data_IF_379070949709
#
_entry.id   IF_379070949709
#
_cell.length_a   1.000
_cell.length_b   1.000
_cell.length_c   1.000
_cell.angle_alpha   90.00
_cell.angle_beta   90.00
_cell.angle_gamma   90.00
#
_symmetry.space_group_name_H-M   'P 1'
#
loop_
_entity.id
_entity.type
_entity.pdbx_description
1 polymer ?
#
# COMPACT_ATOMS: atom_id res chain seq x y z
N UNK A 1 8.45 -27.64 17.20
CA UNK A 1 7.41 -26.72 17.62
C UNK A 1 7.57 -25.51 17.34
N UNK A 2 8.90 -24.98 17.74
CA UNK A 2 9.31 -23.76 17.46
C UNK A 2 9.06 -22.67 16.27
N UNK A 3 8.61 -22.95 15.12
CA UNK A 3 8.15 -22.77 13.70
C UNK A 3 6.87 -22.06 14.07
N UNK A 4 5.80 -23.56 14.94
CA UNK A 4 4.06 -22.79 15.00
C UNK A 4 3.90 -21.86 15.63
N UNK A 5 4.73 -21.97 17.02
CA UNK A 5 4.70 -20.89 17.76
C UNK A 5 4.76 -19.25 17.00
N UNK A 6 6.11 -19.30 16.47
CA UNK A 6 6.06 -17.96 15.72
C UNK A 6 5.18 -17.93 14.35
N UNK A 7 4.80 -18.76 13.65
CA UNK A 7 3.36 -18.35 12.75
C UNK A 7 2.47 -17.85 13.33
N UNK A 8 2.01 -18.68 14.38
CA UNK A 8 0.58 -18.01 15.41
C UNK A 8 0.85 -16.36 15.86
N UNK A 9 2.17 -16.48 16.44
CA UNK A 9 2.52 -14.77 16.88
C UNK A 9 2.00 -14.04 15.84
N UNK A 10 3.04 -13.70 14.90
CA UNK A 10 3.06 -13.24 13.61
C UNK A 10 1.18 -12.83 12.77
N UNK A 11 0.75 -14.28 12.66
CA UNK A 11 -0.79 -14.45 11.96
C UNK A 11 -1.79 -13.55 13.10
N UNK A 12 -1.85 -13.90 14.61
CA UNK A 12 -2.24 -13.09 15.39
C UNK A 12 -1.99 -11.67 15.54
N UNK A 13 -1.04 -11.08 15.65
CA UNK A 13 -0.36 -9.38 15.23
C UNK A 13 -1.14 -8.95 14.15
N UNK A 14 -0.94 -10.07 13.27
CA UNK A 14 -1.56 -9.54 11.35
C UNK A 14 -2.99 -9.07 11.59
N UNK A 15 -3.63 -10.38 12.44
CA UNK A 15 -5.01 -9.98 12.13
C UNK A 15 -5.27 -9.05 13.10
N UNK A 16 -5.16 -8.89 13.99
CA UNK A 16 -5.42 -7.91 15.52
C UNK A 16 -5.32 -6.30 14.82
N UNK A 17 -3.91 -6.49 14.37
CA UNK A 17 -3.50 -5.06 13.88
C UNK A 17 -4.19 -4.84 12.77
N UNK A 18 -4.48 -5.46 11.67
CA UNK A 18 -5.77 -5.08 10.53
C UNK A 18 -7.18 -4.56 10.98
N UNK A 19 -7.44 -5.65 12.34
CA UNK A 19 -8.81 -5.36 12.64
C UNK A 19 -9.11 -4.45 13.29
N UNK A 20 -8.04 -3.24 14.30
CA UNK A 20 -7.97 -2.28 14.94
C UNK A 20 -7.76 -1.00 13.58
N UNK A 21 -7.09 -1.27 12.44
CA UNK A 21 -6.93 -0.76 11.81
C UNK A 21 -7.90 -0.14 10.80
N UNK A 22 -8.89 -0.84 10.58
CA UNK A 22 -10.45 -0.82 10.32
C UNK A 22 -11.47 -0.08 10.85
N UNK A 23 -11.08 -0.69 12.27
CA UNK A 23 -12.29 -0.24 12.94
C UNK A 23 -11.73 0.92 13.18
N UNK A 24 -10.73 1.91 13.03
CA UNK A 24 -10.35 3.28 13.74
C UNK A 24 -10.62 4.06 12.37
N UNK A 25 -10.45 3.59 11.13
CA UNK A 25 -10.31 4.47 10.31
C UNK A 25 -12.42 4.15 10.13
N UNK A 26 -12.64 3.00 10.82
CA UNK A 26 -14.15 3.56 10.29
C UNK A 26 -15.01 4.47 11.14
N UNK A 27 -14.53 3.95 12.44
CA UNK A 27 -14.86 5.03 13.75
C UNK A 27 -14.66 6.62 13.47
N UNK A 28 -13.26 6.81 12.78
CA UNK A 28 -12.88 7.84 12.20
C UNK A 28 -13.64 8.74 11.50
N UNK A 29 -14.53 7.58 9.90
CA UNK A 29 -15.55 8.13 9.33
C UNK A 29 -16.66 8.48 9.80
N UNK A 30 -17.18 7.79 10.66
CA UNK A 30 -18.46 7.88 11.46
C UNK A 30 -18.73 9.00 12.26
N UNK A 31 -17.26 8.79 12.33
CA UNK A 31 -17.49 10.62 13.66
C UNK A 31 -16.95 12.14 13.07
N UNK A 32 -16.30 11.97 11.90
CA UNK A 32 -16.08 13.48 11.17
C UNK A 32 -17.21 13.64 9.61
N UNK A 33 -17.61 12.38 9.26
CA UNK A 33 -18.71 12.65 8.17
C UNK A 33 -20.35 12.69 9.06
N UNK A 34 -20.41 13.40 10.02
CA UNK A 34 -21.60 12.97 10.61
C UNK A 34 -23.10 14.06 9.96
N UNK A 35 -22.44 14.64 9.00
CA UNK A 35 -23.39 16.01 8.66
C UNK A 35 -23.73 15.44 7.36
N UNK A 36 -22.53 14.77 6.69
CA UNK A 36 -22.88 14.31 5.44
C UNK A 36 -23.40 12.62 4.78
N UNK A 37 -23.89 11.98 5.69
CA UNK A 37 -24.11 10.56 5.51
C UNK A 37 -26.17 10.72 5.32
N UNK A 38 -26.25 10.51 4.12
CA UNK A 38 -27.90 10.35 4.42
C UNK A 38 -28.64 9.32 5.08
N UNK A 39 -27.84 8.31 5.91
CA UNK A 39 -28.46 7.23 6.83
C UNK A 39 -28.43 7.83 8.31
N UNK A 40 -27.91 8.95 8.57
CA UNK A 40 -27.96 9.85 9.69
C UNK A 40 -29.25 9.91 10.40
N UNK A 41 -30.81 9.16 9.69
CA UNK A 41 -31.14 9.81 10.51
C UNK A 41 -32.09 9.10 11.94
N UNK A 42 -31.24 7.64 11.43
CA UNK A 42 -31.33 6.57 12.81
C UNK A 42 -30.16 6.48 13.37
N UNK A 43 -30.66 7.24 14.18
CA UNK A 43 -29.90 7.22 16.28
C UNK A 43 -29.31 5.98 16.24
N UNK A 44 -30.03 5.04 15.74
CA UNK A 44 -29.79 3.77 16.82
C UNK A 44 -29.15 2.80 15.94
N UNK A 45 -28.74 3.17 14.47
CA UNK A 45 -27.22 2.36 13.23
C UNK A 45 -26.27 3.21 13.55
N UNK A 46 -26.30 4.61 14.18
CA UNK A 46 -25.07 5.26 14.76
C UNK A 46 -24.06 4.60 15.92
N UNK A 47 -25.00 4.30 16.94
CA UNK A 47 -24.68 4.01 18.01
C UNK A 47 -23.99 2.67 18.09
N UNK A 48 -24.63 1.53 17.59
CA UNK A 48 -24.58 0.69 17.21
C UNK A 48 -23.22 0.17 16.42
N UNK A 49 -22.80 1.13 15.58
CA UNK A 49 -22.20 0.76 14.61
C UNK A 49 -20.43 1.74 15.38
N UNK A 50 -20.92 2.52 15.96
CA UNK A 50 -19.68 3.04 16.79
C UNK A 50 -19.18 2.20 18.00
N UNK A 51 -20.18 1.94 18.73
CA UNK A 51 -20.28 0.82 19.78
C UNK A 51 -19.34 -0.45 19.42
N UNK A 52 -19.52 -0.92 18.95
CA UNK A 52 -18.79 -2.28 17.62
C UNK A 52 -17.32 -1.86 17.31
N UNK A 53 -16.99 -0.86 16.58
CA UNK A 53 -15.90 -0.29 16.48
C UNK A 53 -15.04 -0.22 17.72
N UNK A 54 -15.41 0.29 19.15
CA UNK A 54 -14.81 0.87 20.13
C UNK A 54 -14.52 -0.39 20.74
N UNK A 55 -15.56 -1.58 20.66
CA UNK A 55 -15.51 -3.10 21.40
C UNK A 55 -14.28 -3.51 20.80
N UNK A 56 -13.46 -3.23 19.26
CA UNK A 56 -12.98 -4.15 18.69
C UNK A 56 -11.38 -3.37 18.96
N UNK A 57 -11.66 -2.28 18.96
CA UNK A 57 -10.11 -1.20 19.51
C UNK A 57 -10.10 -1.81 20.57
N UNK A 58 -10.39 -1.85 21.64
CA UNK A 58 -10.44 -2.11 23.25
C UNK A 58 -10.36 -3.88 23.09
N UNK A 59 -10.47 -4.63 22.66
CA UNK A 59 -10.09 -5.87 22.47
C UNK A 59 -8.44 -6.14 21.86
N UNK A 60 -8.48 -5.82 20.52
CA UNK A 60 -7.37 -5.59 19.30
C UNK A 60 -6.75 -5.24 19.25
N UNK A 61 -6.72 -3.90 20.21
CA UNK A 61 -5.15 -3.35 20.31
C UNK A 61 -4.37 -3.94 21.56
N UNK A 62 -4.72 -3.92 22.43
CA UNK A 62 -3.98 -5.32 23.68
C UNK A 62 -3.37 -6.42 23.01
N UNK A 63 -4.20 -7.23 22.31
CA UNK A 63 -3.94 -8.12 21.75
C UNK A 63 -2.58 -8.07 20.64
N UNK A 64 -2.80 -7.03 19.50
CA UNK A 64 -2.06 -6.34 19.12
C UNK A 64 -0.44 -6.44 19.75
N UNK A 65 -1.06 -5.44 20.65
CA UNK A 65 0.15 -4.86 21.11
C UNK A 65 1.19 -6.04 22.08
N UNK A 66 0.19 -6.94 23.06
CA UNK A 66 1.15 -7.86 23.88
C UNK A 66 1.93 -8.79 22.76
N UNK A 67 0.73 -9.35 21.79
CA UNK A 67 2.04 -10.06 20.76
C UNK A 67 3.20 -9.35 19.94
N UNK A 68 2.95 -8.49 19.60
CA UNK A 68 4.42 -7.40 18.74
C UNK A 68 4.84 -7.08 19.68
N UNK A 69 5.24 -6.57 21.13
CA UNK A 69 6.31 -6.71 21.76
C UNK A 69 6.82 -7.94 22.14
N UNK A 70 5.99 -8.98 22.62
CA UNK A 70 6.33 -10.32 22.70
C UNK A 70 7.18 -10.52 21.12
N UNK A 71 6.96 -10.55 20.11
CA UNK A 71 7.70 -11.18 18.76
C UNK A 71 8.94 -10.27 19.16
N UNK A 72 8.86 -8.69 19.73
CA UNK A 72 9.92 -7.81 19.29
C UNK A 72 10.94 -8.21 20.43
N UNK A 73 10.88 -8.39 21.69
CA UNK A 73 11.67 -9.17 22.68
C UNK A 73 12.39 -10.75 22.49
N UNK A 74 11.53 -11.16 21.64
CA UNK A 74 12.26 -12.77 21.07
C UNK A 74 13.14 -12.46 19.84
N UNK A 75 13.31 -11.25 19.13
CA UNK A 75 13.50 -11.37 17.90
C UNK A 75 14.75 -10.43 19.17
N UNK A 76 14.81 -10.18 19.77
CA UNK A 76 16.11 -9.28 20.29
C UNK A 76 16.61 -10.30 21.44
N UNK A 77 16.06 -11.46 21.81
CA UNK A 77 17.04 -12.34 22.71
C UNK A 77 17.86 -13.25 21.64
N UNK A 78 17.44 -13.19 20.00
CA UNK A 78 18.40 -14.75 19.60
C UNK A 78 18.17 -14.15 18.24
N UNK A 79 19.28 -13.92 17.79
CA UNK A 79 19.62 -13.45 16.54
C UNK A 79 19.25 -14.37 14.99
N UNK A 80 19.03 -16.18 15.53
CA UNK A 80 18.05 -16.47 14.75
C UNK A 80 16.68 -16.34 14.97
N UNK A 81 15.87 -15.46 15.31
CA UNK A 81 14.64 -15.16 15.40
C UNK A 81 14.81 -13.59 14.92
N UNK A 82 15.79 -12.72 15.42
CA UNK A 82 16.29 -11.55 14.33
C UNK A 82 16.22 -12.12 12.71
N UNK A 83 17.14 -12.96 12.42
CA UNK A 83 16.93 -13.44 11.17
C UNK A 83 16.07 -14.34 10.32
N UNK A 84 14.83 -14.22 11.46
CA UNK A 84 14.26 -14.71 10.78
C UNK A 84 13.03 -14.42 9.52
N UNK A 85 13.04 -15.23 8.57
CA UNK A 85 12.23 -15.61 6.95
C UNK A 85 10.42 -14.94 7.45
N UNK A 86 9.84 -15.31 8.86
CA UNK A 86 8.78 -14.98 9.13
C UNK A 86 8.86 -13.79 9.23
N UNK A 87 9.55 -13.26 9.84
CA UNK A 87 9.44 -11.73 10.71
C UNK A 87 9.59 -10.48 8.99
N UNK A 88 10.42 -10.60 8.29
CA UNK A 88 10.38 -10.34 7.05
C UNK A 88 8.70 -10.40 6.20
N UNK A 89 8.48 -11.75 6.29
CA UNK A 89 7.18 -12.09 5.26
C UNK A 89 6.03 -11.76 6.14
N UNK A 90 5.89 -11.13 7.24
CA UNK A 90 4.89 -10.26 8.41
C UNK A 90 4.74 -8.85 7.75
N UNK A 91 6.07 -8.26 7.70
CA UNK A 91 6.31 -6.95 7.51
C UNK A 91 5.76 -6.27 6.29
N UNK A 92 6.31 -7.02 5.03
CA UNK A 92 5.95 -6.82 3.74
C UNK A 92 4.95 -7.46 3.69
N UNK A 93 3.87 -8.27 3.91
CA UNK A 93 2.75 -8.68 4.22
C UNK A 93 2.05 -7.43 4.49
N UNK A 94 2.16 -6.95 5.93
CA UNK A 94 1.23 -5.88 6.35
C UNK A 94 1.46 -4.59 5.63
N UNK A 95 2.60 -4.15 5.26
CA UNK A 95 2.72 -3.24 3.84
C UNK A 95 1.88 -3.48 2.73
N UNK A 96 1.93 -4.72 2.34
CA UNK A 96 0.84 -4.42 1.10
C UNK A 96 -0.43 -5.09 1.90
N UNK A 97 -1.03 -5.31 2.42
CA UNK A 97 -2.30 -5.51 3.02
C UNK A 97 -2.81 -3.67 3.37
N UNK A 98 -1.82 -2.98 3.57
CA UNK A 98 -2.28 -1.54 3.58
C UNK A 98 -1.91 -0.79 2.31
N UNK A 99 -1.20 -0.86 1.39
CA UNK A 99 -0.73 -0.56 0.28
C UNK A 99 -2.23 -0.76 -0.87
N UNK A 100 -3.03 -1.54 -0.75
CA UNK A 100 -4.09 -1.70 -1.50
C UNK A 100 -5.22 -0.83 -1.37
N UNK A 101 -6.07 -0.43 0.26
CA UNK A 101 -6.59 0.51 0.26
C UNK A 101 -6.04 2.00 0.73
N UNK A 102 -4.89 2.23 0.60
CA UNK A 102 -4.40 3.21 -0.04
C UNK A 102 -4.74 4.10 -1.12
N UNK A 103 -4.37 2.76 -2.69
CA UNK A 103 -4.60 2.57 -3.91
C UNK A 103 -5.96 3.30 -3.82
N UNK A 104 -7.30 2.37 -3.28
CA UNK A 104 -8.36 2.70 -3.45
C UNK A 104 -9.27 4.26 -3.20
N UNK A 105 -8.64 4.51 -1.64
CA UNK A 105 -9.14 5.81 -1.46
C UNK A 105 -8.17 6.44 -1.89
N UNK A 106 -6.59 6.82 -2.16
CA UNK A 106 -6.03 7.93 -3.18
C UNK A 106 -7.52 7.70 -4.44
N UNK A 107 -7.59 7.08 -5.30
CA UNK A 107 -8.49 6.88 -6.03
C UNK A 107 -9.71 7.81 -5.87
N UNK A 108 -10.43 7.48 -4.84
CA UNK A 108 -11.49 7.75 -4.29
C UNK A 108 -11.36 9.63 -3.96
N UNK A 109 -10.55 9.66 -3.59
CA UNK A 109 -10.04 11.31 -3.25
C UNK A 109 -9.48 11.81 -4.47
N UNK A 110 -8.78 11.72 -5.25
CA UNK A 110 -8.66 12.32 -7.05
C UNK A 110 -9.66 12.75 -7.64
N UNK A 111 -10.66 11.64 -7.46
CA UNK A 111 -11.42 11.62 -8.47
C UNK A 111 -12.73 12.59 -7.83
N UNK A 112 -12.82 12.65 -6.56
CA UNK A 112 -13.79 13.55 -6.06
C UNK A 112 -13.11 15.05 -5.94
N UNK A 113 -11.98 15.19 -6.17
CA UNK A 113 -11.35 16.58 -6.10
C UNK A 113 -11.49 16.81 -7.25
N UNK A 114 -11.39 16.23 -8.30
CA UNK A 114 -11.63 16.67 -9.92
C UNK A 114 -13.19 16.65 -9.82
N UNK A 115 -13.52 16.51 -9.42
CA UNK A 115 -15.51 16.81 -9.59
C UNK A 115 -15.15 18.01 -9.24
N UNK A 116 -15.73 18.29 -8.00
CA UNK A 116 -15.84 19.43 -7.11
C UNK A 116 -14.91 20.61 -8.16
N UNK A 117 -14.00 20.55 -8.41
CA UNK A 117 -13.10 21.49 -9.63
C UNK A 117 -13.37 21.74 -10.74
N UNK A 118 -14.13 20.65 -11.05
CA UNK A 118 -15.09 20.95 -12.93
C UNK A 118 -16.49 21.41 -12.91
N UNK A 119 -16.78 21.17 -11.45
CA UNK A 119 -18.75 20.98 -10.88
C UNK A 119 -19.00 19.85 -11.83
N UNK A 120 -18.96 18.56 -12.36
CA UNK A 120 -18.83 17.60 -12.70
C UNK A 120 -19.49 16.41 -11.51
N UNK A 121 -21.24 16.38 -11.45
CA UNK A 121 -21.80 15.80 -11.13
C UNK A 121 -21.45 14.18 -11.53
N UNK A 122 -21.49 13.29 -10.35
CA UNK A 122 -21.23 11.78 -10.41
C UNK A 122 -22.73 10.89 -11.09
N UNK A 123 -22.46 10.88 -12.53
CA UNK A 123 -23.40 10.11 -13.13
C UNK A 123 -23.37 8.77 -12.68
N UNK A 124 -22.58 7.92 -12.58
CA UNK A 124 -22.50 6.78 -11.90
C UNK A 124 -21.97 6.29 -10.36
N UNK A 125 -22.69 5.70 -8.92
CA UNK A 125 -22.80 5.52 -8.29
C UNK A 125 -21.27 4.44 -8.35
N UNK A 126 -20.04 5.51 -8.03
CA UNK A 126 -18.76 4.41 -7.68
C UNK A 126 -18.90 3.58 -6.81
N UNK A 127 -18.28 2.26 -6.86
CA UNK A 127 -17.74 1.67 -6.00
C UNK A 127 -17.45 2.16 -4.21
N UNK A 128 -16.82 2.92 -4.80
CA UNK A 128 -16.06 3.64 -3.33
C UNK A 128 -16.92 5.26 -2.94
N UNK A 129 -18.53 5.17 -3.16
CA UNK A 129 -18.84 6.38 -2.74
C UNK A 129 -20.31 6.32 -3.03
N UNK A 130 -21.42 6.25 -1.84
CA UNK A 130 -22.80 6.89 -1.92
C UNK A 130 -22.26 8.42 -1.20
N UNK A 131 -21.53 8.99 -0.89
CA UNK A 131 -22.02 10.20 0.05
C UNK A 131 -21.45 11.06 -1.31
N UNK A 132 -21.35 12.65 -0.87
CA UNK A 132 -21.73 13.52 -2.01
C UNK A 132 -19.69 13.83 -2.11
N UNK A 133 -19.21 14.52 -2.78
CA UNK A 133 -18.07 14.74 -3.04
C UNK A 133 -17.17 15.24 -2.58
N UNK A 134 -17.61 16.16 -1.24
CA UNK A 134 -17.32 17.23 -0.46
C UNK A 134 -16.62 16.15 0.71
N UNK A 135 -17.77 15.54 0.92
CA UNK A 135 -18.14 14.76 1.87
C UNK A 135 -17.23 13.34 2.08
N UNK A 136 -16.98 12.61 0.44
CA UNK A 136 -16.31 11.71 -0.02
C UNK A 136 -14.60 11.89 0.09
N UNK A 137 -14.33 13.38 0.09
CA UNK A 137 -12.84 14.01 0.15
C UNK A 137 -12.45 13.53 1.62
N UNK A 138 -13.11 14.03 2.60
CA UNK A 138 -12.98 13.59 4.08
C UNK A 138 -12.67 12.32 4.66
N UNK A 139 -14.07 11.53 3.69
CA UNK A 139 -13.80 9.70 3.74
C UNK A 139 -12.86 9.41 4.04
N UNK A 140 -12.08 9.60 2.32
CA UNK A 140 -11.07 9.08 2.01
C UNK A 140 -9.80 9.71 2.79
N UNK A 141 -9.89 10.36 2.88
CA UNK A 141 -8.68 11.36 3.36
C UNK A 141 -8.29 10.80 4.94
N UNK A 142 -9.24 10.38 5.66
CA UNK A 142 -9.31 9.95 6.67
C UNK A 142 -8.87 8.83 6.47
N UNK A 143 -9.05 7.73 5.50
CA UNK A 143 -8.31 6.16 5.67
C UNK A 143 -7.15 6.38 5.14
N UNK A 144 -6.46 7.19 4.15
CA UNK A 144 -5.33 7.43 3.88
C UNK A 144 -4.71 8.32 4.98
N UNK A 145 -4.86 9.14 5.68
CA UNK A 145 -3.59 9.17 7.03
C UNK A 145 -3.58 7.91 7.86
N UNK A 146 -4.52 7.32 8.22
CA UNK A 146 -4.41 6.34 9.41
C UNK A 146 -3.24 5.11 8.38
N UNK A 147 -3.39 5.34 7.22
CA UNK A 147 -3.23 3.67 6.83
C UNK A 147 -1.87 4.21 5.83
N UNK A 148 -1.19 5.45 5.90
CA UNK A 148 -0.29 5.87 5.85
C UNK A 148 0.29 6.04 6.45
N UNK A 149 0.16 6.13 8.08
CA UNK A 149 0.84 5.83 8.89
C UNK A 149 1.60 4.50 9.26
N UNK A 150 0.47 3.70 9.87
CA UNK A 150 0.45 2.49 9.86
C UNK A 150 1.70 1.80 8.72
N UNK A 151 1.64 2.08 7.40
CA UNK A 151 2.37 1.57 6.19
C UNK A 151 3.84 2.36 6.62
N UNK A 152 4.04 3.68 7.33
CA UNK A 152 5.12 4.22 6.71
C UNK A 152 5.79 4.02 8.23
N UNK A 153 5.20 3.60 9.68
CA UNK A 153 5.50 2.62 10.68
C UNK A 153 6.33 1.41 9.73
N UNK A 154 5.71 0.26 9.29
CA UNK A 154 6.14 -1.04 8.59
C UNK A 154 7.54 -0.77 8.24
N UNK A 155 6.97 0.22 6.72
CA UNK A 155 8.27 1.11 6.29
C UNK A 155 9.96 1.01 6.99
N UNK A 156 9.40 2.10 8.34
CA UNK A 156 10.66 1.91 8.69
C UNK A 156 11.21 0.91 9.51
N UNK A 157 10.13 0.24 10.15
CA UNK A 157 10.65 -0.89 10.74
C UNK A 157 11.67 -1.76 9.31
N UNK A 158 11.51 -2.59 8.26
CA UNK A 158 12.13 -2.64 7.91
C UNK A 158 13.22 -2.10 7.28
N UNK A 159 13.54 -0.90 7.24
CA UNK A 159 14.78 -0.46 7.29
C UNK A 159 15.60 -0.49 8.44
N UNK A 160 15.46 -0.51 9.65
CA UNK A 160 15.95 -0.88 11.23
C UNK A 160 16.12 -2.18 10.96
N UNK A 161 15.45 -3.47 10.32
CA UNK A 161 15.55 -4.63 10.37
C UNK A 161 16.77 -4.99 9.59
N UNK A 162 16.94 -4.60 8.20
CA UNK A 162 18.02 -4.38 7.18
C UNK A 162 19.39 -3.88 7.35
N UNK A 163 18.92 -2.84 8.68
CA UNK A 163 20.70 -2.38 8.70
C UNK A 163 21.57 -3.17 9.99
N UNK A 164 20.60 -4.35 10.66
CA UNK A 164 20.94 -5.23 11.57
C UNK A 164 21.54 -6.37 11.40
N UNK A 165 20.39 -6.74 10.40
CA UNK A 165 20.72 -8.20 9.18
C UNK A 165 21.06 -8.44 8.85
N UNK A 166 22.03 -9.38 8.30
CA UNK A 166 22.84 -9.38 6.77
C UNK A 166 21.33 -9.84 5.93
N UNK A 167 21.07 -9.10 4.75
CA UNK A 167 20.07 -10.08 3.83
C UNK A 167 20.48 -11.31 2.98
N UNK A 168 19.63 -12.47 3.38
CA UNK A 168 19.69 -13.65 2.78
C UNK A 168 18.95 -13.63 1.17
N UNK A 169 19.19 -14.58 0.67
CA UNK A 169 18.90 -14.79 -0.66
C UNK A 169 17.34 -14.88 -0.61
N UNK A 170 16.81 -15.60 0.16
CA UNK A 170 15.63 -16.20 0.52
C UNK A 170 14.72 -14.84 1.06
N UNK A 171 15.06 -13.76 2.20
CA UNK A 171 14.74 -12.74 2.40
C UNK A 171 14.34 -11.70 1.04
N UNK A 172 15.71 -11.36 -0.14
CA UNK A 172 15.87 -10.84 -1.23
C UNK A 172 14.47 -10.90 -1.98
N UNK A 173 14.24 -12.57 -1.85
CA UNK A 173 13.06 -12.78 -2.90
C UNK A 173 11.67 -12.02 -2.10
N UNK A 174 11.51 -12.09 -0.68
CA UNK A 174 10.36 -11.56 -0.42
C UNK A 174 10.11 -10.23 -1.05
N UNK A 175 10.90 -9.29 -0.86
CA UNK A 175 10.96 -7.70 -1.05
C UNK A 175 10.94 -7.71 -2.91
N UNK A 176 11.73 -8.08 -3.67
CA UNK A 176 11.69 -8.20 -4.90
C UNK A 176 10.22 -8.63 -5.17
N UNK A 177 9.51 -9.37 -4.87
CA UNK A 177 7.88 -10.14 -5.04
C UNK A 177 6.74 -9.19 -4.47
N UNK A 178 7.44 -8.12 -3.13
CA UNK A 178 6.75 -7.46 -3.00
C UNK A 178 6.55 -5.91 -4.38
N UNK A 179 7.76 -5.55 -4.64
CA UNK A 179 8.07 -4.39 -5.91
C UNK A 179 7.38 -5.04 -6.89
N UNK A 180 7.87 -6.56 -6.89
CA UNK A 180 7.23 -6.78 -9.08
C UNK A 180 5.91 -6.89 -8.72
N UNK A 181 4.73 -7.09 -7.79
CA UNK A 181 3.84 -7.51 -7.21
C UNK A 181 2.84 -5.54 -7.69
N UNK A 182 3.59 -4.97 -6.63
CA UNK A 182 2.88 -3.54 -6.81
C UNK A 182 3.52 -2.69 -8.54
N UNK A 183 4.26 -3.61 -8.95
CA UNK A 183 4.90 -2.34 -10.33
C UNK A 183 3.46 -3.45 -11.51
N UNK A 184 3.39 -4.32 -10.91
CA UNK A 184 2.50 -5.37 -11.84
C UNK A 184 1.14 -4.89 -11.93
N UNK A 185 0.75 -4.75 -10.04
CA UNK A 185 -0.86 -4.10 -10.22
C UNK A 185 -0.72 -2.79 -10.63
N UNK A 186 -0.04 -2.27 -10.49
CA UNK A 186 -0.41 -0.03 -10.87
C UNK A 186 0.09 -0.68 -12.58
N UNK A 187 0.30 -1.01 -13.15
CA UNK A 187 0.45 -1.38 -14.56
C UNK A 187 -0.76 -1.66 -15.01
N UNK A 188 -1.49 -2.48 -14.37
CA UNK A 188 -2.88 -3.27 -14.40
C UNK A 188 -4.19 -1.99 -14.45
N UNK A 189 -3.61 -0.90 -13.55
CA UNK A 189 -4.49 -0.07 -13.21
C UNK A 189 -4.40 1.16 -14.24
N UNK A 190 -3.31 1.23 -14.51
CA UNK A 190 -2.89 2.14 -15.76
C UNK A 190 -3.27 1.90 -16.82
N UNK A 191 -3.18 0.64 -17.25
CA UNK A 191 -3.99 0.02 -18.70
C UNK A 191 -5.38 0.13 -19.03
N UNK A 192 -5.76 0.35 -17.74
CA UNK A 192 -7.51 0.02 -17.21
C UNK A 192 -7.69 1.55 -18.10
N UNK A 193 -6.96 2.81 -16.84
CA UNK A 193 -7.40 4.04 -17.25
C UNK A 193 -7.48 4.71 -18.70
N UNK A 194 -5.72 3.84 -19.62
CA UNK A 194 -5.48 3.94 -20.52
C UNK A 194 -7.24 3.40 -21.69
N UNK A 195 -7.47 2.37 -21.73
CA UNK A 195 -8.43 1.83 -21.87
C UNK A 195 -9.52 2.62 -21.52
N UNK A 196 -10.09 3.29 -20.48
CA UNK A 196 -10.94 4.11 -20.26
C UNK A 196 -11.17 5.48 -21.24
N UNK A 197 -10.17 5.95 -21.07
CA UNK A 197 -9.94 7.00 -21.78
C UNK A 197 -10.35 6.97 -23.61
N UNK A 198 -9.37 5.76 -23.72
CA UNK A 198 -9.79 5.70 -25.33
C UNK A 198 -11.37 5.22 -25.37
N UNK A 199 -12.05 4.75 -24.88
CA UNK A 199 -13.84 4.31 -24.92
C UNK A 199 -14.42 5.70 -24.73
N UNK A 200 -13.77 6.57 -23.84
CA UNK A 200 -14.65 7.82 -23.76
C UNK A 200 -14.34 8.42 -25.12
N UNK A 201 -13.20 8.34 -25.90
CA UNK A 201 -12.83 9.28 -27.16
C UNK A 201 -13.60 8.68 -28.65
N UNK A 202 -13.76 7.18 -28.03
CA UNK A 202 -14.26 6.08 -29.43
C UNK A 202 -15.90 7.10 -29.13
N UNK A 203 -16.60 6.85 -28.31
CA UNK A 203 -17.99 7.96 -28.06
C UNK A 203 -18.18 9.17 -28.26
N UNK A 204 -17.48 9.98 -27.95
CA UNK A 204 -17.35 11.32 -28.63
C UNK A 204 -17.27 11.43 -30.53
N UNK A 205 -16.75 10.79 -31.17
CA UNK A 205 -16.39 10.46 -32.07
C UNK A 205 -17.98 9.50 -32.65
N UNK A 206 -17.75 8.64 -32.26
CA UNK A 206 -19.65 8.22 -32.43
C UNK A 206 -21.08 8.80 -32.24
N UNK A 207 -21.04 9.39 -31.51
CA UNK A 207 -22.15 10.12 -31.55
C UNK A 207 -22.54 11.61 -31.61
N UNK A 208 -21.74 12.51 -31.99
CA UNK A 208 -21.74 13.75 -32.26
C UNK A 208 -22.27 14.68 -31.54
N UNK A 209 -22.17 14.11 -29.72
CA UNK A 209 -22.77 14.76 -29.03
C UNK A 209 -21.67 15.40 -27.48
N UNK A 210 -21.30 16.27 -28.01
CA UNK A 210 -19.69 16.98 -26.82
C UNK A 210 -20.11 17.32 -25.59
N UNK A 211 -21.57 16.38 -25.12
CA UNK A 211 -22.09 17.43 -23.62
C UNK A 211 -22.13 16.46 -22.59
N UNK A 212 -22.88 15.18 -23.19
CA UNK A 212 -23.04 13.91 -22.23
C UNK A 212 -22.24 13.29 -21.22
N UNK A 213 -21.06 12.70 -20.97
CA UNK A 213 -20.40 12.00 -20.19
C UNK A 213 -19.03 12.59 -19.48
N UNK A 214 -19.20 13.79 -18.74
CA UNK A 214 -18.12 13.95 -18.24
C UNK A 214 -17.63 13.77 -17.16
N UNK A 215 -18.53 12.57 -16.57
CA UNK A 215 -17.71 11.79 -15.03
C UNK A 215 -16.83 10.79 -15.81
N UNK A 216 -17.21 10.37 -17.45
CA UNK A 216 -16.11 9.51 -17.39
C UNK A 216 -14.64 9.41 -18.12
N UNK A 217 -14.46 11.00 -18.02
CA UNK A 217 -13.45 11.71 -18.30
C UNK A 217 -12.49 11.43 -17.21
N UNK A 218 -13.47 12.14 -15.92
CA UNK A 218 -12.76 12.15 -14.29
C UNK A 218 -12.02 11.05 -13.96
N UNK A 219 -13.31 9.70 -14.15
CA UNK A 219 -12.35 8.72 -13.66
C UNK A 219 -11.08 8.16 -14.48
N UNK A 220 -11.06 8.17 -15.96
CA UNK A 220 -10.09 8.19 -16.70
C UNK A 220 -8.73 8.98 -16.37
N UNK A 221 -8.97 9.89 -16.20
CA UNK A 221 -8.10 11.16 -15.73
C UNK A 221 -7.42 10.21 -14.32
N UNK A 222 -8.56 10.33 -13.24
CA UNK A 222 -7.68 9.36 -11.91
C UNK A 222 -7.08 8.61 -11.98
N UNK A 223 -7.35 7.89 -13.03
CA UNK A 223 -7.05 6.61 -13.46
C UNK A 223 -5.54 6.51 -13.63
N UNK A 224 -5.24 7.40 -14.75
CA UNK A 224 -4.15 7.80 -15.18
C UNK A 224 -2.98 8.24 -14.41
N UNK A 225 -3.46 9.17 -13.71
CA UNK A 225 -3.21 10.02 -12.76
C UNK A 225 -2.19 8.98 -11.01
N UNK A 226 -3.71 8.16 -10.75
CA UNK A 226 -2.90 7.42 -9.54
C UNK A 226 -2.32 6.25 -10.38
N UNK A 227 -2.86 5.29 -10.80
CA UNK A 227 -2.03 4.50 -11.94
C UNK A 227 -0.75 4.69 -12.34
N UNK A 228 -0.20 5.99 -12.68
CA UNK A 228 0.90 6.57 -13.52
C UNK A 228 1.95 6.30 -12.06
N UNK A 229 1.32 7.59 -11.36
CA UNK A 229 2.09 7.95 -10.14
C UNK A 229 2.86 6.52 -9.03
N UNK A 230 1.66 5.47 -9.43
CA UNK A 230 1.85 4.33 -8.65
C UNK A 230 2.98 3.76 -9.21
N UNK A 231 3.26 3.20 -10.82
CA UNK A 231 3.82 2.85 -11.32
C UNK A 231 4.80 3.48 -11.69
N UNK A 232 5.11 4.50 -11.57
CA UNK A 232 6.38 5.41 -11.80
C UNK A 232 7.66 4.94 -10.22
N UNK A 233 6.75 5.52 -9.50
CA UNK A 233 7.41 5.31 -7.88
C UNK A 233 7.68 3.00 -7.78
N UNK A 234 7.22 2.37 -8.09
CA UNK A 234 7.70 0.81 -8.30
C UNK A 234 8.45 1.06 -9.10
N UNK A 235 8.09 1.33 -10.38
CA UNK A 235 8.89 1.00 -11.39
C UNK A 235 10.51 1.51 -10.99
N UNK A 236 10.90 2.56 -10.57
CA UNK A 236 12.05 3.17 -10.48
C UNK A 236 12.69 2.06 -8.87
N UNK A 237 11.77 1.69 -8.47
CA UNK A 237 12.29 0.96 -7.53
C UNK A 237 12.91 -0.74 -7.89
N UNK A 238 11.88 -1.12 -8.68
CA UNK A 238 12.31 -2.38 -9.24
C UNK A 238 13.38 -2.27 -10.38
N UNK A 239 13.77 -1.21 -10.60
CA UNK A 239 14.95 -0.88 -11.98
C UNK A 239 16.17 -0.44 -11.01
N UNK A 240 16.07 -0.64 -9.86
CA UNK A 240 16.89 -0.35 -8.74
C UNK A 240 17.26 -1.98 -8.27
N UNK A 241 16.67 -2.72 -8.52
CA UNK A 241 16.56 -4.34 -8.47
C UNK A 241 16.73 -4.93 -9.27
N UNK A 242 17.08 -4.82 -11.01
CA UNK A 242 17.43 -5.54 -11.80
C UNK A 242 18.86 -5.51 -11.55
N UNK A 243 19.52 -6.95 -11.94
CA UNK A 243 21.25 -6.42 -11.91
C UNK A 243 21.45 -5.95 -12.87
N UNK A 244 21.73 -4.90 -12.53
CA UNK A 244 22.71 -4.34 -14.17
C UNK A 244 23.10 -5.50 -14.61
N UNK A 245 22.59 -5.59 -16.11
CA UNK A 245 23.19 -6.19 -16.93
C UNK A 245 24.79 -5.76 -17.35
N UNK A 246 26.02 -6.12 -17.16
CA UNK A 246 27.12 -5.97 -16.60
C UNK A 246 27.50 -4.62 -17.55
N UNK A 247 27.01 -3.76 -16.80
CA UNK A 247 28.41 -2.56 -16.95
C UNK A 247 29.52 -3.11 -16.46
N UNK A 248 30.68 -3.78 -17.16
CA UNK A 248 31.80 -4.71 -17.22
C UNK A 248 32.71 -2.97 -17.21
N UNK A 249 32.36 -2.71 -16.07
CA UNK A 249 33.23 -0.87 -15.91
C UNK A 249 34.84 -1.97 -15.32
N UNK A 250 35.35 -2.51 -16.13
CA UNK A 250 36.37 -4.13 -15.92
C UNK A 250 37.53 -2.71 -15.48
N UNK A 251 37.87 -2.53 -14.41
CA UNK A 251 38.92 -1.79 -13.82
C UNK A 251 40.05 -2.95 -14.01
N UNK A 252 40.85 -3.09 -15.04
CA UNK A 252 41.90 -3.68 -15.17
C UNK A 252 42.76 -2.83 -13.72
N UNK A 253 43.16 -3.53 -12.87
CA UNK A 253 44.66 -3.12 -12.42
C UNK A 253 45.74 -4.64 -12.44
N UNK A 254 46.30 -3.87 -13.83
CA UNK A 254 47.71 -4.76 -14.00
C UNK A 254 48.34 -4.51 -12.93
N UNK A 255 49.29 -4.91 -12.27
CA UNK A 255 50.43 -4.71 -11.64
C UNK A 255 51.39 -5.79 -11.92
N UNK A 256 52.46 -5.79 -12.65
CA UNK A 256 53.56 -6.85 -13.19
C UNK A 256 53.04 -7.79 -13.87
N UNK A 257 52.29 -7.70 -15.11
CA UNK A 257 52.22 -8.63 -16.05
C UNK A 257 51.39 -9.76 -15.95
N UNK A 258 50.65 -9.90 -14.53
CA UNK A 258 49.85 -10.94 -14.01
C UNK A 258 48.50 -9.90 -13.65
N UNK A 259 47.15 -10.03 -14.71
CA UNK A 259 46.03 -10.15 -14.41
C UNK A 259 45.59 -11.36 -13.28
N UNK A 260 45.12 -10.76 -12.15
CA UNK A 260 44.41 -11.66 -11.19
C UNK A 260 42.72 -11.19 -11.18
N UNK A 261 42.04 -11.84 -11.74
CA UNK A 261 40.48 -11.86 -10.78
C UNK A 261 40.45 -11.79 -9.51
N UNK A 262 39.65 -10.72 -9.03
CA UNK A 262 39.11 -10.73 -7.35
C UNK A 262 37.81 -10.39 -7.47
N UNK A 263 37.13 -11.43 -7.40
CA UNK A 263 35.56 -11.77 -7.22
C UNK A 263 34.95 -11.09 -5.73
N UNK A 264 34.68 -9.34 -5.73
CA UNK A 264 33.90 -8.54 -4.76
C UNK A 264 32.59 -8.83 -4.94
N UNK A 265 32.27 -9.85 -4.34
CA UNK A 265 30.73 -9.87 -3.76
C UNK A 265 29.96 -8.76 -3.14
N UNK A 266 30.78 -7.60 -2.98
CA UNK A 266 30.28 -6.52 -1.52
C UNK A 266 29.35 -5.81 -2.43
N UNK A 267 28.87 -5.75 -3.80
CA UNK A 267 28.08 -4.66 -4.89
C UNK A 267 26.80 -5.31 -5.26
N UNK A 268 26.35 -6.51 -4.45
CA UNK A 268 24.99 -7.67 -4.96
C UNK A 268 23.82 -6.69 -4.15
N UNK A 269 24.13 -6.16 -2.76
CA UNK A 269 23.14 -6.05 -1.81
C UNK A 269 22.22 -4.66 -1.50
N UNK A 270 22.42 -4.31 -2.76
CA UNK A 270 21.72 -2.93 -2.30
C UNK A 270 20.39 -2.40 -3.47
N UNK A 271 19.00 -3.05 -3.69
CA UNK A 271 18.18 -2.73 -4.17
C UNK A 271 17.94 -1.26 -2.98
N UNK A 272 17.60 0.01 -3.45
CA UNK A 272 17.71 1.02 -2.59
C UNK A 272 15.89 0.63 -2.27
N UNK A 273 15.64 0.70 -0.93
CA UNK A 273 14.63 0.37 -0.06
C UNK A 273 13.43 1.60 -0.35
#
# INVERSE_FOLDING_TARGET
>A
MANIRRVYIFVVTAVSLNAVAWAVIVLLRNLLTPALNPLRNNISYQTEVIAMQLAVIIIGLPIYLVHWLWANRLASQDEEEHAALLRRLYLYVMMAAFTVPIFTNAFGFVASALRLVFGVEQQIPSWSSQLPDNANLVYTAVALVVLALLWTYHHWLTLVDRSQVAETNEMAVIHRLYVYLFTFGSLMVLSVGSSTVLRWLLFQISRNRLVANQGGLVTAVTGLLVGGVAWFYFWRKAEGCLPLAAHENRRRRCVNSTCTWSFSWRRWARCPG
#
